data_IF_932904503889
#
_entry.id   IF_932904503889
#
_cell.length_a   1.000
_cell.length_b   1.000
_cell.length_c   1.000
_cell.angle_alpha   90.00
_cell.angle_beta   90.00
_cell.angle_gamma   90.00
#
_symmetry.space_group_name_H-M   'P 1'
#
loop_
_entity.id
_entity.type
_entity.pdbx_description
1 polymer ?
#
# COMPACT_ATOMS: atom_id res chain seq x y z
N UNK A 1 5.80 1.73 -8.40
CA UNK A 1 7.54 1.72 -8.14
C UNK A 1 7.99 2.11 -9.69
N UNK A 2 7.93 1.56 -10.14
CA UNK A 2 8.95 1.41 -11.85
C UNK A 2 8.39 2.72 -12.29
N UNK A 3 7.20 3.52 -12.88
CA UNK A 3 6.88 4.88 -13.13
C UNK A 3 7.15 5.82 -12.56
N UNK A 4 7.49 5.72 -10.54
CA UNK A 4 7.71 6.80 -10.06
C UNK A 4 9.41 7.07 -10.20
N UNK A 5 9.87 5.87 -10.47
CA UNK A 5 11.43 6.00 -11.04
C UNK A 5 11.88 6.74 -12.47
N UNK A 6 10.76 6.22 -13.43
CA UNK A 6 11.31 6.95 -14.80
C UNK A 6 10.57 7.84 -15.34
N UNK A 7 9.65 8.56 -14.49
CA UNK A 7 8.94 9.64 -14.76
C UNK A 7 9.72 10.80 -13.95
N UNK A 8 10.46 10.95 -12.95
CA UNK A 8 11.05 11.57 -12.26
C UNK A 8 11.44 13.21 -12.90
N UNK A 9 11.70 13.95 -12.88
CA UNK A 9 11.98 14.86 -12.99
C UNK A 9 12.64 16.03 -11.84
N UNK A 10 13.74 15.12 -11.39
CA UNK A 10 14.23 16.09 -10.72
C UNK A 10 16.31 16.50 -10.86
N UNK A 11 16.84 17.48 -10.55
CA UNK A 11 17.60 17.86 -10.91
C UNK A 11 18.65 16.95 -10.53
N UNK A 12 18.81 16.38 -8.68
CA UNK A 12 20.00 16.38 -7.75
C UNK A 12 18.94 14.58 -7.54
N UNK A 13 20.33 13.51 -7.94
CA UNK A 13 19.94 12.58 -7.74
C UNK A 13 19.72 11.51 -6.51
N UNK A 14 19.89 12.07 -5.84
CA UNK A 14 19.58 12.12 -3.79
C UNK A 14 17.89 12.54 -3.98
N UNK A 15 17.68 13.20 -4.46
CA UNK A 15 15.96 13.65 -4.56
C UNK A 15 14.98 12.87 -5.65
N UNK A 16 15.68 12.13 -6.60
CA UNK A 16 14.73 11.78 -7.56
C UNK A 16 14.00 10.69 -7.06
N UNK A 17 13.24 10.20 -8.36
CA UNK A 17 12.13 8.92 -8.34
C UNK A 17 12.01 8.21 -7.19
N UNK A 18 12.52 7.34 -6.62
CA UNK A 18 11.58 6.21 -4.96
C UNK A 18 12.40 6.78 -4.34
N UNK A 19 13.39 7.91 -4.46
CA UNK A 19 13.87 8.59 -2.99
C UNK A 19 13.29 9.45 -2.05
N UNK A 20 12.32 8.88 -1.92
CA UNK A 20 11.06 9.42 -1.02
C UNK A 20 11.03 8.94 0.95
N UNK A 21 10.21 9.68 1.18
CA UNK A 21 10.08 9.34 2.74
C UNK A 21 9.49 7.68 2.41
N UNK A 22 9.48 7.51 3.61
CA UNK A 22 9.13 5.59 3.04
C UNK A 22 7.82 5.61 3.56
N UNK A 23 6.95 6.28 4.13
CA UNK A 23 5.58 6.08 4.63
C UNK A 23 4.34 6.93 3.23
N UNK A 24 6.02 7.42 2.42
CA UNK A 24 4.84 7.82 1.15
C UNK A 24 5.68 6.93 -0.42
N UNK A 25 6.30 6.24 -0.11
CA UNK A 25 6.49 5.41 -1.31
C UNK A 25 5.73 4.61 -2.06
N UNK A 26 5.17 3.80 -1.30
CA UNK A 26 3.80 2.78 -1.37
C UNK A 26 2.76 3.52 -2.02
N UNK A 27 2.61 4.81 -2.24
CA UNK A 27 1.36 5.39 -2.56
C UNK A 27 1.79 5.04 -4.24
N UNK A 28 2.82 5.88 -5.19
CA UNK A 28 2.75 4.81 -6.29
C UNK A 28 2.37 3.68 -6.50
N UNK A 29 2.81 2.80 -6.04
CA UNK A 29 2.70 1.22 -6.33
C UNK A 29 1.39 1.08 -5.56
N UNK A 30 1.45 1.36 -4.40
CA UNK A 30 -0.71 0.38 -4.19
C UNK A 30 -1.34 0.95 -5.25
N UNK A 31 -1.50 2.39 -5.78
CA UNK A 31 -2.32 3.14 -6.49
C UNK A 31 -2.86 2.56 -7.33
N UNK A 32 -1.65 1.73 -8.27
CA UNK A 32 -1.23 1.39 -9.45
C UNK A 32 -2.32 -0.49 -9.30
N UNK A 33 -2.50 -1.07 -8.41
CA UNK A 33 -3.11 -2.21 -8.12
C UNK A 33 -4.70 -2.01 -8.09
N UNK A 34 -5.30 -0.70 -8.38
CA UNK A 34 -6.53 -0.63 -8.29
C UNK A 34 -7.21 -0.52 -9.65
N UNK A 35 -5.97 -0.55 -10.67
CA UNK A 35 -6.64 -1.03 -11.71
C UNK A 35 -6.98 -2.34 -12.26
N UNK A 36 -6.83 -3.45 -11.21
CA UNK A 36 -6.65 -5.02 -12.01
C UNK A 36 -8.25 -5.44 -11.58
N UNK A 37 -9.28 -4.66 -10.67
CA UNK A 37 -10.57 -4.80 -10.83
C UNK A 37 -11.44 -4.23 -11.84
N UNK A 38 -10.71 -3.34 -12.10
CA UNK A 38 -11.91 -2.43 -13.86
C UNK A 38 -11.99 -2.94 -14.59
N UNK A 39 -12.90 -3.00 -15.17
CA UNK A 39 -13.36 -4.27 -16.38
C UNK A 39 -12.82 -3.45 -17.71
N UNK A 40 -12.80 -2.02 -17.70
CA UNK A 40 -12.70 -1.36 -18.96
C UNK A 40 -10.67 -1.43 -18.88
N UNK A 41 -9.98 -1.92 -17.85
CA UNK A 41 -8.49 -1.78 -18.22
C UNK A 41 -8.55 -3.42 -17.99
N UNK A 42 -8.84 -4.54 -17.22
CA UNK A 42 -8.48 -5.86 -17.71
C UNK A 42 -9.28 -6.13 -19.25
N UNK A 43 -10.35 -5.38 -19.81
CA UNK A 43 -10.39 -5.90 -21.48
C UNK A 43 -9.63 -5.48 -22.46
N UNK A 44 -8.31 -4.82 -22.03
CA UNK A 44 -7.06 -4.83 -22.56
C UNK A 44 -5.96 -5.89 -22.52
N UNK A 45 -6.29 -6.70 -21.62
CA UNK A 45 -4.97 -7.66 -21.58
C UNK A 45 -5.68 -9.02 -21.27
N UNK A 46 -6.66 -9.25 -20.06
CA UNK A 46 -7.62 -10.33 -19.77
C UNK A 46 -8.06 -10.99 -21.05
N UNK A 47 -7.49 -11.82 -21.58
CA UNK A 47 -8.06 -12.82 -22.50
C UNK A 47 -7.67 -14.32 -22.50
N UNK A 48 -8.67 -15.09 -22.38
CA UNK A 48 -8.40 -16.25 -22.33
C UNK A 48 -7.60 -16.84 -23.20
N UNK A 49 -6.07 -17.65 -22.67
CA UNK A 49 -5.04 -17.60 -23.26
C UNK A 49 -5.15 -19.04 -24.45
N UNK A 50 -6.39 -19.92 -24.84
CA UNK A 50 -6.54 -20.55 -25.89
C UNK A 50 -7.53 -20.24 -26.77
N UNK A 51 -8.51 -19.24 -26.53
CA UNK A 51 -9.54 -18.95 -27.15
C UNK A 51 -9.87 -17.29 -27.79
N UNK A 52 -8.49 -16.64 -26.82
CA UNK A 52 -8.79 -14.91 -27.07
C UNK A 52 -10.22 -14.35 -26.38
N UNK A 53 -11.28 -14.94 -25.72
CA UNK A 53 -12.34 -14.23 -25.49
C UNK A 53 -11.72 -13.39 -24.13
N UNK A 54 -12.69 -12.44 -24.32
CA UNK A 54 -12.38 -11.64 -22.85
C UNK A 54 -13.16 -12.04 -21.57
N UNK A 55 -12.36 -12.00 -20.33
CA UNK A 55 -12.82 -11.94 -19.23
C UNK A 55 -13.98 -11.64 -19.22
N UNK A 56 -15.91 -12.67 -18.77
CA UNK A 56 -16.72 -12.03 -19.01
C UNK A 56 -17.21 -11.15 -17.69
N UNK A 57 -17.93 -10.47 -17.93
CA UNK A 57 -18.58 -9.37 -16.67
C UNK A 57 -18.81 -9.90 -15.04
N UNK A 58 -19.53 -10.81 -15.75
CA UNK A 58 -19.90 -11.78 -14.37
C UNK A 58 -18.85 -12.08 -13.30
N UNK A 59 -17.68 -12.97 -14.06
CA UNK A 59 -16.49 -13.26 -13.02
C UNK A 59 -16.11 -12.11 -12.62
N UNK A 60 -15.75 -11.05 -13.09
CA UNK A 60 -14.83 -9.46 -12.73
C UNK A 60 -16.04 -9.47 -11.12
N UNK A 61 -17.35 -9.36 -11.59
CA UNK A 61 -18.09 -9.18 -10.85
C UNK A 61 -17.97 -9.64 -8.86
N UNK A 62 -17.83 -11.03 -9.80
CA UNK A 62 -17.58 -11.82 -8.57
C UNK A 62 -16.11 -12.09 -7.76
N UNK A 63 -15.31 -11.53 -8.44
CA UNK A 63 -13.93 -10.90 -7.78
C UNK A 63 -14.31 -9.68 -6.83
N UNK A 64 -14.87 -8.59 -7.53
CA UNK A 64 -15.47 -7.40 -6.76
C UNK A 64 -16.14 -8.00 -5.56
N UNK A 65 -17.28 -8.45 -5.66
CA UNK A 65 -18.47 -9.39 -4.43
C UNK A 65 -17.16 -9.60 -3.61
N UNK A 66 -16.20 -10.71 -3.83
CA UNK A 66 -15.48 -11.48 -2.65
C UNK A 66 -14.26 -10.50 -2.66
N UNK A 67 -13.97 -9.38 -2.81
CA UNK A 67 -12.75 -8.65 -1.89
C UNK A 67 -13.02 -8.06 -0.86
N UNK A 68 -13.49 -7.79 -0.02
CA UNK A 68 -13.85 -8.03 1.49
C UNK A 68 -13.45 -9.21 2.47
N UNK A 69 -13.84 -10.52 1.62
CA UNK A 69 -14.22 -11.75 2.04
C UNK A 69 -12.93 -12.02 3.38
N UNK A 70 -11.39 -11.49 3.40
CA UNK A 70 -10.90 -11.63 4.87
C UNK A 70 -9.97 -10.46 4.96
N UNK A 71 -10.84 -9.61 4.97
CA UNK A 71 -10.15 -7.81 5.17
C UNK A 71 -9.63 -7.63 6.20
N UNK A 72 -10.76 -7.85 7.54
CA UNK A 72 -10.51 -7.81 8.54
C UNK A 72 -9.02 -8.68 8.99
N UNK A 73 -9.24 -9.66 8.82
CA UNK A 73 -7.35 -10.64 9.11
C UNK A 73 -6.42 -9.90 8.73
N UNK A 74 -6.55 -9.26 7.31
CA UNK A 74 -5.45 -8.98 6.34
C UNK A 74 -4.84 -7.83 6.88
N UNK A 75 -6.26 -7.04 7.44
CA UNK A 75 -5.59 -5.79 8.60
C UNK A 75 -5.11 -5.84 9.91
N UNK A 76 -5.34 -7.14 10.25
CA UNK A 76 -4.90 -7.07 11.73
C UNK A 76 -3.17 -8.21 11.65
N UNK A 77 -2.98 -8.51 10.93
CA UNK A 77 -1.96 -9.09 10.30
C UNK A 77 -0.92 -8.49 9.68
N UNK A 78 -1.35 -7.35 8.92
CA UNK A 78 -0.18 -6.28 8.26
C UNK A 78 -0.09 -5.29 9.57
N UNK A 79 -1.46 -5.20 10.99
CA UNK A 79 -0.84 -4.25 12.10
C UNK A 79 -0.09 -5.05 12.77
N UNK A 80 -0.11 -6.89 12.96
CA UNK A 80 0.97 -7.62 13.89
C UNK A 80 2.34 -7.23 13.50
N UNK A 81 2.71 -6.92 12.07
CA UNK A 81 4.19 -6.45 11.59
C UNK A 81 4.22 -5.37 11.59
N UNK A 82 3.45 -4.18 11.81
CA UNK A 82 4.15 -2.92 12.32
C UNK A 82 4.08 -2.72 14.03
N UNK A 83 3.02 -3.59 14.56
CA UNK A 83 4.13 -3.81 16.16
C UNK A 83 4.85 -4.07 16.05
N UNK A 84 4.95 -5.34 15.34
CA UNK A 84 6.95 -5.70 15.86
C UNK A 84 7.59 -5.51 15.03
N UNK A 85 7.71 -4.69 14.11
CA UNK A 85 8.27 -3.21 13.92
C UNK A 85 8.95 -2.67 15.48
N UNK A 86 7.75 -1.65 15.37
CA UNK A 86 8.15 -0.74 16.26
C UNK A 86 8.07 -1.57 17.87
N UNK A 87 7.89 -2.14 17.86
CA UNK A 87 8.67 -3.22 19.03
C UNK A 87 10.10 -3.55 19.01
N UNK A 88 10.46 -4.04 18.21
CA UNK A 88 11.88 -4.19 17.62
C UNK A 88 12.48 -2.48 18.31
N UNK A 89 12.17 -1.68 17.50
CA UNK A 89 13.13 -0.57 17.02
C UNK A 89 12.72 0.56 18.20
N UNK A 90 12.04 0.40 19.28
CA UNK A 90 12.15 1.13 20.41
C UNK A 90 12.56 0.85 21.56
N UNK A 91 13.31 -0.66 21.15
CA UNK A 91 14.27 -1.11 22.86
C UNK A 91 15.42 0.03 23.29
N UNK A 92 15.21 0.30 24.39
CA UNK A 92 16.39 1.29 24.61
C UNK A 92 17.01 0.30 24.92
N UNK A 93 17.33 -0.75 25.39
CA UNK A 93 18.62 -1.66 26.16
C UNK A 93 18.70 -2.95 24.73
N UNK A 94 19.95 -3.10 24.83
CA UNK A 94 20.41 -4.48 23.93
C UNK A 94 19.38 -5.83 24.42
N UNK A 95 18.87 -6.46 23.46
CA UNK A 95 17.52 -7.19 23.50
C UNK A 95 18.83 -8.35 23.51
N UNK A 96 18.13 -9.48 25.23
CA UNK A 96 18.83 -10.59 25.58
C UNK A 96 18.19 -11.38 25.77
N UNK A 97 17.07 -11.21 25.19
CA UNK A 97 15.83 -12.65 25.39
C UNK A 97 15.66 -13.42 25.04
N UNK A 98 14.25 -14.15 24.93
CA UNK A 98 13.64 -14.86 23.40
C UNK A 98 12.76 -14.25 22.55
N UNK A 99 13.24 -14.56 21.25
CA UNK A 99 12.45 -13.61 20.36
C UNK A 99 11.61 -14.28 20.19
N UNK A 100 10.86 -15.07 20.04
CA UNK A 100 9.63 -15.88 19.96
C UNK A 100 8.80 -14.74 21.59
N UNK A 101 8.52 -15.31 22.52
CA UNK A 101 8.51 -14.63 23.58
C UNK A 101 7.91 -13.18 23.07
N UNK A 102 8.93 -12.56 22.48
CA UNK A 102 8.79 -11.19 22.44
C UNK A 102 7.70 -11.06 21.10
N UNK A 103 8.07 -11.40 19.93
CA UNK A 103 7.22 -11.57 19.05
C UNK A 103 5.48 -11.71 19.50
N UNK A 104 5.50 -12.92 20.30
CA UNK A 104 4.19 -12.85 20.77
C UNK A 104 3.61 -11.70 21.43
N UNK A 105 4.14 -10.92 22.62
CA UNK A 105 3.71 -10.27 23.21
C UNK A 105 3.61 -9.12 22.56
N UNK A 106 4.37 -8.75 21.58
CA UNK A 106 4.30 -7.73 20.28
C UNK A 106 3.20 -7.67 19.47
N UNK A 107 2.79 -8.61 19.05
CA UNK A 107 1.35 -9.27 18.15
C UNK A 107 0.38 -9.10 19.59
N UNK A 108 0.61 -9.17 20.06
CA UNK A 108 -0.49 -9.71 21.18
C UNK A 108 -2.13 -9.33 20.66
N UNK A 109 -1.93 -7.78 20.61
CA UNK A 109 -3.34 -6.75 20.52
C UNK A 109 -3.82 -7.55 19.26
N UNK A 110 -3.32 -8.05 18.31
CA UNK A 110 -3.92 -7.46 16.60
C UNK A 110 -4.03 -9.62 16.63
N UNK A 111 -3.67 -9.86 17.30
CA UNK A 111 -3.36 -11.67 17.40
C UNK A 111 -4.82 -12.27 17.30
N UNK A 112 -5.47 -12.52 15.88
CA UNK A 112 -6.71 -12.92 15.74
C UNK A 112 -6.92 -14.44 15.65
N UNK A 113 -5.88 -15.38 15.28
CA UNK A 113 -5.70 -16.75 15.03
C UNK A 113 -4.42 -17.35 16.14
N UNK A 114 -4.87 -18.65 16.71
CA UNK A 114 -4.11 -19.15 17.75
C UNK A 114 -2.38 -18.87 17.29
N UNK A 115 -1.65 -18.88 18.21
CA UNK A 115 0.19 -19.31 17.48
C UNK A 115 0.35 -20.65 17.60
N UNK A 116 0.95 -20.33 16.25
CA UNK A 116 2.29 -22.15 16.09
C UNK A 116 3.34 -21.49 16.86
N UNK A 117 3.55 -22.76 17.73
CA UNK A 117 4.54 -22.81 18.37
C UNK A 117 6.09 -22.58 18.37
N UNK A 118 6.40 -23.15 17.41
CA UNK A 118 7.65 -23.27 16.49
C UNK A 118 7.80 -21.89 15.43
N UNK A 119 6.75 -21.46 15.48
CA UNK A 119 6.78 -20.42 14.08
C UNK A 119 7.57 -18.88 14.77
N UNK A 120 8.46 -18.35 14.12
CA UNK A 120 8.59 -17.11 14.89
C UNK A 120 9.10 -16.09 13.36
N UNK A 121 8.51 -14.87 12.92
CA UNK A 121 8.76 -14.21 11.84
C UNK A 121 9.79 -13.13 12.23
N UNK A 122 10.01 -12.99 13.45
CA UNK A 122 11.33 -11.98 13.23
C UNK A 122 12.50 -12.33 12.87
N UNK A 123 12.54 -13.23 12.86
CA UNK A 123 14.28 -14.24 12.12
C UNK A 123 13.83 -14.74 10.38
N UNK A 124 12.72 -14.13 10.06
CA UNK A 124 12.73 -13.81 8.42
C UNK A 124 12.29 -12.89 7.84
N UNK A 125 12.12 -11.36 9.19
CA UNK A 125 11.36 -10.40 8.55
C UNK A 125 12.59 -9.67 8.12
N UNK A 126 12.69 -9.83 6.79
CA UNK A 126 13.72 -9.14 5.82
C UNK A 126 13.92 -7.63 5.56
N UNK A 127 12.17 -7.59 5.50
CA UNK A 127 11.75 -5.89 5.56
C UNK A 127 12.49 -5.06 6.68
N UNK A 128 12.70 -5.44 7.79
CA UNK A 128 13.00 -4.29 9.19
C UNK A 128 14.20 -4.53 9.23
N UNK A 129 15.17 -5.72 9.09
CA UNK A 129 16.48 -6.25 9.56
C UNK A 129 17.40 -6.15 8.11
N UNK A 130 16.80 -6.58 7.37
CA UNK A 130 18.07 -6.57 5.89
C UNK A 130 17.50 -5.71 4.61
N UNK A 131 16.68 -5.12 5.42
CA UNK A 131 15.86 -3.97 3.64
C UNK A 131 15.40 -2.27 4.93
N UNK A 132 15.09 -1.80 4.22
CA UNK A 132 14.60 -0.11 4.43
C UNK A 132 13.78 -0.06 5.24
N UNK A 133 13.07 -0.72 5.65
CA UNK A 133 11.59 -0.43 6.66
C UNK A 133 12.31 -0.59 8.37
N UNK A 134 12.59 -0.37 8.84
CA UNK A 134 13.30 -0.59 10.23
C UNK A 134 12.53 0.54 11.02
N UNK A 135 11.55 0.66 11.37
CA UNK A 135 11.17 1.68 11.90
C UNK A 135 10.18 2.24 11.44
N UNK A 136 9.23 1.78 9.99
CA UNK A 136 8.75 2.10 9.13
C UNK A 136 8.09 1.16 8.23
N UNK A 137 7.83 -0.21 8.86
CA UNK A 137 6.75 -1.00 8.07
C UNK A 137 5.48 -0.35 8.25
N UNK A 138 4.44 0.09 9.36
CA UNK A 138 3.81 0.89 9.20
C UNK A 138 3.60 2.14 8.28
N UNK A 139 4.56 2.49 7.07
CA UNK A 139 4.08 2.79 5.79
C UNK A 139 3.35 2.14 4.92
N UNK A 140 3.20 0.97 5.07
CA UNK A 140 2.03 0.01 4.00
C UNK A 140 0.74 0.56 4.04
N UNK A 141 0.52 0.66 5.77
CA UNK A 141 -1.01 0.85 5.93
C UNK A 141 -1.34 2.56 5.96
N UNK A 142 -0.25 3.34 6.06
CA UNK A 142 -0.07 4.54 6.35
C UNK A 142 -0.65 5.02 4.36
N UNK A 143 0.59 4.38 3.90
CA UNK A 143 0.23 4.38 2.43
C UNK A 143 -0.91 3.80 1.64
N UNK A 144 -1.77 2.73 2.31
CA UNK A 144 -2.97 2.08 1.45
C UNK A 144 -4.33 3.61 2.10
N UNK A 145 -3.94 4.16 2.96
CA UNK A 145 -4.98 5.90 3.19
C UNK A 145 -4.69 6.06 2.10
N UNK A 146 -3.76 6.80 1.63
CA UNK A 146 -3.12 8.26 0.69
C UNK A 146 -3.54 7.22 -0.78
N UNK A 147 -3.28 5.97 -1.49
CA UNK A 147 -4.00 4.92 -2.33
C UNK A 147 -5.21 5.13 -2.35
N UNK A 148 -5.77 4.75 -1.76
CA UNK A 148 -7.48 4.71 -1.39
C UNK A 148 -7.95 5.59 -1.65
N UNK A 149 -7.87 6.81 -1.54
CA UNK A 149 -8.23 8.23 -1.53
C UNK A 149 -7.63 8.74 -3.06
N UNK A 150 -6.49 8.57 -3.24
CA UNK A 150 -5.89 9.11 -4.75
C UNK A 150 -6.72 8.62 -5.79
N UNK A 151 -7.19 6.89 -5.68
CA UNK A 151 -7.78 6.30 -6.76
C UNK A 151 -9.42 6.59 -6.77
N UNK A 152 -10.09 7.24 -5.51
CA UNK A 152 -11.42 7.53 -5.61
C UNK A 152 -11.03 8.60 -6.73
N UNK A 153 -10.70 9.21 -6.96
CA UNK A 153 -10.56 10.44 -7.69
C UNK A 153 -10.42 10.33 -9.20
N UNK A 154 -10.01 8.96 -9.56
CA UNK A 154 -9.88 8.45 -10.70
C UNK A 154 -11.13 7.68 -11.15
N UNK A 155 -11.68 6.42 -10.20
CA UNK A 155 -13.01 6.56 -9.89
C UNK A 155 -13.80 7.40 -10.42
N UNK A 156 -13.85 8.47 -9.75
CA UNK A 156 -14.90 9.94 -9.80
C UNK A 156 -14.92 10.13 -10.95
N UNK A 157 -13.46 10.78 -11.89
CA UNK A 157 -13.77 10.86 -13.05
C UNK A 157 -13.63 10.21 -14.32
N UNK A 158 -13.24 8.63 -14.09
CA UNK A 158 -13.09 8.03 -14.87
C UNK A 158 -11.25 6.84 -14.98
N UNK A 159 -11.23 5.82 -15.09
CA UNK A 159 -10.05 5.46 -14.71
C UNK A 159 -8.89 6.25 -15.70
N UNK A 160 -9.19 6.22 -16.56
CA UNK A 160 -8.01 6.72 -18.09
C UNK A 160 -8.26 8.08 -18.31
N UNK A 161 -9.17 8.99 -17.18
CA UNK A 161 -8.93 10.36 -17.34
C UNK A 161 -7.47 11.07 -17.56
N UNK A 162 -7.47 11.69 -18.12
CA UNK A 162 -6.03 12.15 -18.96
C UNK A 162 -5.73 13.39 -17.67
N UNK A 163 -6.70 14.50 -17.22
CA UNK A 163 -6.68 15.39 -16.42
C UNK A 163 -6.16 14.84 -15.07
N UNK A 164 -6.65 13.78 -14.93
CA UNK A 164 -6.30 12.86 -12.99
C UNK A 164 -5.13 12.75 -13.23
N UNK A 165 -4.92 11.92 -14.58
CA UNK A 165 -3.38 11.24 -14.29
C UNK A 165 -2.29 12.14 -14.56
N UNK A 166 -2.47 13.28 -15.57
CA UNK A 166 -1.66 13.96 -15.96
C UNK A 166 -1.43 14.65 -14.16
N UNK A 167 -2.59 15.21 -13.70
CA UNK A 167 -2.39 15.90 -12.30
C UNK A 167 -1.43 14.95 -11.07
N UNK A 168 -1.72 14.04 -11.61
CA UNK A 168 -1.02 12.66 -10.82
C UNK A 168 0.33 12.53 -10.91
N UNK A 169 0.43 12.84 -12.46
CA UNK A 169 1.79 12.68 -13.20
C UNK A 169 2.98 13.64 -12.13
N UNK A 170 1.76 14.94 -12.97
CA UNK A 170 2.93 16.50 -12.36
C UNK A 170 3.25 16.49 -11.21
N UNK A 171 1.99 16.17 -9.83
CA UNK A 171 2.54 16.34 -8.53
C UNK A 171 2.90 15.35 -7.77
N UNK A 172 2.94 13.79 -8.20
CA UNK A 172 3.41 12.76 -7.61
C UNK A 172 5.01 12.28 -7.94
N UNK A 173 4.56 11.85 -9.24
CA UNK A 173 5.39 10.87 -9.89
C UNK A 173 6.61 11.60 -10.54
N UNK A 174 6.74 12.68 -11.13
CA UNK A 174 7.90 13.65 -11.49
C UNK A 174 8.32 14.41 -10.13
N UNK A 175 7.85 14.37 -9.53
CA UNK A 175 8.74 15.17 -7.55
C UNK A 175 9.96 14.60 -7.04
N UNK A 176 9.70 13.31 -6.96
CA UNK A 176 10.75 12.47 -6.00
C UNK A 176 10.52 13.47 -4.69
N UNK A 177 11.77 13.09 -4.31
CA UNK A 177 11.46 14.09 -2.78
C UNK A 177 12.31 15.34 -3.04
N UNK A 178 11.88 16.00 -3.73
CA UNK A 178 12.15 17.60 -4.38
C UNK A 178 10.97 18.60 -3.61
N UNK A 179 9.95 18.26 -2.97
CA UNK A 179 9.45 18.82 -1.85
C UNK A 179 8.56 18.18 -0.88
N UNK A 180 8.22 18.63 -0.11
CA UNK A 180 7.03 17.88 1.08
C UNK A 180 5.95 17.54 0.58
N UNK A 181 5.71 16.14 0.77
CA UNK A 181 4.96 14.48 0.13
C UNK A 181 3.43 15.17 0.50
N UNK A 182 3.24 15.79 1.90
CA UNK A 182 1.60 16.25 2.18
C UNK A 182 1.23 17.39 1.18
N UNK A 183 2.34 18.17 0.78
CA UNK A 183 1.70 19.61 -0.16
C UNK A 183 1.85 18.74 -1.55
N UNK A 184 2.21 18.44 -2.03
CA UNK A 184 2.39 16.93 -3.00
C UNK A 184 1.10 16.53 -3.29
N UNK A 185 0.53 16.33 -2.25
CA UNK A 185 -0.72 15.37 -2.50
C UNK A 185 -2.07 16.28 -1.93
N UNK A 186 -1.61 17.38 -1.15
CA UNK A 186 -2.68 18.08 -1.26
C UNK A 186 -3.23 18.89 -2.93
N UNK A 187 -1.88 19.42 -3.66
CA UNK A 187 -1.91 19.61 -4.93
C UNK A 187 -2.89 18.49 -6.12
N UNK A 188 -2.56 17.44 -5.96
CA UNK A 188 -3.34 16.19 -6.29
C UNK A 188 -4.84 15.74 -6.03
N UNK A 189 -4.96 15.81 -4.89
CA UNK A 189 -6.25 15.41 -4.03
C UNK A 189 -7.05 16.46 -4.07
N UNK A 190 -6.82 17.80 -3.79
CA UNK A 190 -7.54 18.92 -3.07
C UNK A 190 -7.47 18.60 -1.71
N UNK A 191 -7.27 18.36 -1.21
CA UNK A 191 -7.59 17.76 0.37
C UNK A 191 -6.90 17.34 0.94
N UNK A 192 -6.42 17.02 2.27
CA UNK A 192 -5.82 16.02 3.24
C UNK A 192 -6.42 14.73 2.57
N UNK A 193 -5.56 13.61 3.20
CA UNK A 193 -5.80 12.59 2.87
C UNK A 193 -6.69 11.88 4.11
N UNK A 194 -8.15 11.11 3.65
CA UNK A 194 -9.13 10.84 3.85
C UNK A 194 -8.98 8.98 4.48
N UNK A 195 -9.18 8.75 5.55
CA UNK A 195 -9.31 7.11 5.50
C UNK A 195 -10.71 6.63 4.60
N UNK A 196 -11.84 7.54 4.49
CA UNK A 196 -13.35 7.32 4.04
C UNK A 196 -13.28 6.34 2.88
N UNK A 197 -12.63 6.78 1.95
CA UNK A 197 -11.86 5.81 0.58
C UNK A 197 -11.71 4.05 1.42
N UNK A 198 -10.60 4.80 2.08
CA UNK A 198 -10.04 3.15 2.35
C UNK A 198 -11.48 1.60 3.12
N UNK A 199 -12.40 2.40 3.79
CA UNK A 199 -13.32 1.88 4.66
C UNK A 199 -14.27 1.69 3.86
N UNK A 200 -14.64 2.76 2.76
CA UNK A 200 -15.52 2.04 1.62
C UNK A 200 -14.83 1.04 0.79
N UNK A 201 -13.79 1.03 0.49
CA UNK A 201 -13.08 -0.20 -0.02
C UNK A 201 -12.77 -1.31 0.28
N UNK A 202 -13.16 -1.13 1.95
CA UNK A 202 -13.03 -2.45 2.51
C UNK A 202 -14.14 -2.84 2.81
N UNK A 203 -15.56 -2.32 2.51
CA UNK A 203 -17.19 -2.54 2.98
C UNK A 203 -17.04 -2.39 4.29
N UNK A 204 -16.48 -1.47 5.20
CA UNK A 204 -16.67 -0.67 6.03
C UNK A 204 -17.31 0.25 6.34
N UNK A 205 -18.56 0.39 6.72
CA UNK A 205 -19.97 1.59 6.81
C UNK A 205 -19.54 2.40 8.51
N UNK A 206 -19.32 2.88 8.63
CA UNK A 206 -19.60 3.51 9.97
C UNK A 206 -20.90 3.98 9.92
#
# INVERSE_FOLDING_TARGET
HALHGMLAKSTYPSLSGTNVYRDFVELPSQLMENWLVEKEYLDRFAFHYQTGEKMPQELVQKIIDASNYTTGYLCLRQLSFGYLDMAWYTLEKPFDGDVRAFEQTAMQRVQLMPVVPEACMSTAFGHIFSGGYAAGYYSYKWSEVLDADAFSVFKKNGIFDRKTAQSFRTNILEKGNTEDPSKLYLRFRGQEPSIDALLERNGIRQ
#
